data_IF_714852469736
#
_entry.id   IF_714852469736
#
_cell.length_a   1.000
_cell.length_b   1.000
_cell.length_c   1.000
_cell.angle_alpha   90.00
_cell.angle_beta   90.00
_cell.angle_gamma   90.00
#
_symmetry.space_group_name_H-M   'P 1'
#
loop_
_entity.id
_entity.type
_entity.pdbx_description
1 polymer ?
#
# COMPACT_ATOMS: atom_id res chain seq x y z
N UNK A 1 -6.23 10.57 -20.77
CA UNK A 1 -4.63 10.61 -21.36
C UNK A 1 -3.22 10.66 -20.48
N UNK A 2 -3.65 11.97 -19.78
CA UNK A 2 -2.33 11.89 -18.64
C UNK A 2 -2.56 10.86 -17.26
N UNK A 3 -3.34 9.98 -16.88
CA UNK A 3 -2.44 9.02 -15.97
C UNK A 3 -2.32 8.50 -16.86
N UNK A 4 -2.51 7.49 -18.24
CA UNK A 4 -2.16 6.55 -18.62
C UNK A 4 -0.72 6.96 -19.15
N UNK A 5 -0.38 8.60 -19.69
CA UNK A 5 1.01 8.82 -19.78
C UNK A 5 2.01 8.68 -18.85
N UNK A 6 1.92 9.66 -17.59
CA UNK A 6 2.32 9.03 -16.22
C UNK A 6 3.05 7.36 -16.04
N UNK A 7 1.61 6.47 -16.48
CA UNK A 7 2.00 5.60 -15.99
C UNK A 7 3.00 4.42 -17.13
N UNK A 8 2.80 4.82 -18.22
CA UNK A 8 4.13 4.88 -19.40
C UNK A 8 5.72 5.38 -19.12
N UNK A 9 5.79 6.86 -19.00
CA UNK A 9 6.65 7.31 -18.34
C UNK A 9 7.73 6.78 -17.13
N UNK A 10 6.80 6.14 -16.31
CA UNK A 10 7.22 5.85 -14.96
C UNK A 10 7.63 4.06 -15.49
N UNK A 11 7.09 3.64 -15.76
CA UNK A 11 7.32 1.96 -16.28
C UNK A 11 8.43 1.96 -17.14
N UNK A 12 8.90 3.05 -18.44
CA UNK A 12 10.27 3.43 -19.15
C UNK A 12 11.61 3.53 -18.48
N UNK A 13 10.99 4.22 -16.93
CA UNK A 13 12.30 4.49 -16.52
C UNK A 13 13.61 3.14 -16.07
N UNK A 14 14.33 3.87 -16.04
CA UNK A 14 15.69 3.01 -15.70
C UNK A 14 15.69 2.43 -14.47
N UNK A 15 14.74 2.03 -13.93
CA UNK A 15 14.69 1.07 -12.98
C UNK A 15 15.43 -0.19 -13.07
N UNK A 16 15.64 -0.75 -11.73
CA UNK A 16 16.48 -2.55 -11.72
C UNK A 16 15.45 -3.37 -12.31
N UNK A 17 14.55 -3.37 -13.11
CA UNK A 17 13.36 -3.79 -13.05
C UNK A 17 13.89 -5.92 -13.40
N UNK A 18 15.01 -6.08 -13.89
CA UNK A 18 15.77 -7.27 -13.72
C UNK A 18 15.40 -8.26 -12.35
N UNK A 19 15.56 -7.31 -11.21
CA UNK A 19 15.09 -8.00 -10.06
C UNK A 19 13.96 -8.84 -9.85
N UNK A 20 12.72 -8.17 -10.36
CA UNK A 20 11.67 -8.66 -10.52
C UNK A 20 11.86 -10.11 -11.93
N UNK A 21 12.74 -9.80 -12.10
CA UNK A 21 12.66 -11.21 -13.04
C UNK A 21 12.40 -12.49 -12.65
N UNK A 22 11.60 -13.32 -13.33
CA UNK A 22 10.76 -14.68 -12.56
C UNK A 22 10.28 -14.45 -11.06
N UNK A 23 9.77 -13.65 -10.94
CA UNK A 23 9.05 -13.15 -9.35
C UNK A 23 7.85 -13.21 -9.34
N UNK A 24 7.38 -13.34 -8.18
CA UNK A 24 6.09 -13.15 -8.28
C UNK A 24 5.72 -11.86 -7.33
N UNK A 25 5.12 -10.70 -7.41
CA UNK A 25 4.81 -9.27 -7.09
C UNK A 25 3.37 -9.40 -6.54
N UNK A 26 3.31 -9.62 -4.97
CA UNK A 26 2.05 -9.02 -4.33
C UNK A 26 1.95 -7.39 -4.46
N UNK A 27 0.47 -7.09 -4.48
CA UNK A 27 -0.08 -5.82 -4.26
C UNK A 27 -1.22 -5.76 -3.61
N UNK A 28 -1.24 -5.57 -2.19
CA UNK A 28 -2.21 -5.54 -1.34
C UNK A 28 -2.50 -4.39 -1.22
N UNK A 29 -4.27 -3.84 -1.14
CA UNK A 29 -4.68 -2.55 -1.11
C UNK A 29 -4.96 -1.94 -2.94
N UNK A 30 -4.67 -3.02 -3.87
CA UNK A 30 -4.73 -3.05 -4.82
C UNK A 30 -5.75 -2.08 -6.05
N UNK A 31 -6.77 -1.94 -5.12
CA UNK A 31 -7.84 -1.50 -5.40
C UNK A 31 -8.30 0.14 -5.17
N UNK A 32 -7.29 0.48 -3.92
CA UNK A 32 -7.18 1.74 -4.03
C UNK A 32 -6.17 2.80 -4.85
N UNK A 33 -5.78 3.67 -4.32
CA UNK A 33 -5.08 5.00 -5.07
C UNK A 33 -3.46 4.69 -5.72
N UNK A 34 -3.24 4.33 -4.47
CA UNK A 34 -1.59 3.98 -4.18
C UNK A 34 -1.49 2.62 -4.97
N UNK A 35 -2.37 1.70 -4.49
CA UNK A 35 -1.97 0.44 -5.05
C UNK A 35 -2.30 -0.04 -6.39
N UNK A 36 -3.55 0.74 -6.66
CA UNK A 36 -3.80 0.69 -8.22
C UNK A 36 -2.88 1.44 -8.83
N UNK A 37 -2.50 1.93 -9.06
CA UNK A 37 -1.22 3.23 -9.66
C UNK A 37 0.14 2.23 -9.60
N UNK A 38 0.73 1.31 -8.58
CA UNK A 38 1.43 0.52 -8.53
C UNK A 38 1.21 -0.50 -9.45
N UNK A 39 0.20 -0.94 -9.55
CA UNK A 39 -0.11 -2.61 -10.59
C UNK A 39 -0.02 -1.80 -11.49
N UNK A 40 -0.76 -0.95 -12.05
CA UNK A 40 -0.64 -0.04 -13.37
C UNK A 40 1.00 0.23 -13.77
N UNK A 41 1.62 0.22 -13.62
CA UNK A 41 2.91 1.35 -13.49
C UNK A 41 3.91 -0.69 -13.78
N UNK A 42 3.54 -1.60 -12.94
CA UNK A 42 4.35 -2.74 -13.15
C UNK A 42 3.53 -3.60 -14.02
N UNK A 43 2.42 -3.69 -14.80
CA UNK A 43 1.85 -4.17 -15.68
C UNK A 43 1.91 -3.51 -17.17
N UNK A 44 2.50 -1.84 -16.93
CA UNK A 44 2.76 -1.11 -17.68
C UNK A 44 4.29 -1.21 -18.74
N UNK A 45 5.23 -1.73 -17.66
CA UNK A 45 6.72 -2.51 -18.15
C UNK A 45 6.37 -3.45 -19.33
N UNK A 46 6.80 -3.18 -20.36
CA UNK A 46 6.74 -4.00 -21.64
C UNK A 46 7.72 -5.22 -21.72
N UNK A 47 9.02 -5.18 -20.88
CA UNK A 47 9.38 -6.20 -21.41
C UNK A 47 9.17 -7.36 -20.06
N UNK A 48 8.56 -6.96 -19.43
CA UNK A 48 7.66 -7.72 -18.00
C UNK A 48 7.84 -9.31 -18.16
N UNK A 49 8.95 -10.37 -17.59
CA UNK A 49 8.55 -11.27 -16.81
C UNK A 49 8.98 -11.96 -15.71
N UNK A 50 7.67 -11.18 -15.17
CA UNK A 50 6.91 -11.57 -13.79
C UNK A 50 5.95 -11.44 -13.42
N UNK A 51 5.08 -12.01 -12.56
CA UNK A 51 3.48 -12.19 -12.54
C UNK A 51 3.26 -10.29 -11.56
N UNK A 52 2.15 -10.47 -11.55
CA UNK A 52 1.32 -8.91 -10.72
C UNK A 52 0.40 -9.79 -9.46
N UNK A 53 0.28 -9.72 -8.54
CA UNK A 53 -1.15 -10.32 -7.87
C UNK A 53 -1.31 -9.37 -7.39
N UNK A 54 -2.45 -8.41 -7.44
CA UNK A 54 -3.51 -7.61 -6.91
C UNK A 54 -4.29 -8.43 -5.89
N UNK A 55 -4.71 -7.60 -4.67
CA UNK A 55 -5.32 -8.47 -3.24
C UNK A 55 -6.16 -6.85 -2.77
N UNK A 56 -7.35 -7.34 -2.77
CA UNK A 56 -8.10 -6.26 -2.06
C UNK A 56 -9.54 -6.97 -1.66
N UNK A 57 -10.65 -6.44 -0.92
CA UNK A 57 -11.62 -7.25 -0.63
C UNK A 57 -13.01 -7.35 -1.32
N UNK A 58 -12.72 -5.88 -1.82
CA UNK A 58 -13.67 -5.83 -2.93
C UNK A 58 -13.67 -6.35 -4.28
N UNK A 59 -14.25 -7.60 -4.42
CA UNK A 59 -13.78 -7.92 -6.16
C UNK A 59 -14.84 -7.53 -7.43
N UNK A 60 -15.72 -6.78 -6.83
CA UNK A 60 -16.69 -6.13 -7.87
C UNK A 60 -15.53 -4.62 -8.34
N UNK A 61 -15.47 -4.65 -7.39
CA UNK A 61 -14.44 -2.52 -7.28
C UNK A 61 -12.93 -3.03 -8.41
N UNK A 62 -12.88 -4.24 -8.25
CA UNK A 62 -11.30 -4.76 -8.97
C UNK A 62 -11.66 -5.94 -10.07
N UNK A 63 -12.61 -6.20 -10.71
CA UNK A 63 -12.99 -6.51 -11.49
C UNK A 63 -13.37 -5.22 -12.80
N UNK A 64 -13.84 -4.28 -11.84
CA UNK A 64 -13.98 -2.78 -12.86
C UNK A 64 -12.72 -1.95 -13.01
N UNK A 65 -11.78 -2.02 -12.21
CA UNK A 65 -10.35 -1.60 -12.04
C UNK A 65 -9.47 -2.00 -12.81
N UNK A 66 -9.17 -3.62 -12.76
CA UNK A 66 -8.57 -3.85 -13.83
C UNK A 66 -9.26 -4.33 -14.80
N UNK A 67 -10.18 -4.50 -15.30
CA UNK A 67 -10.65 -5.26 -16.47
C UNK A 67 -9.85 -5.31 -17.90
N UNK A 68 -9.08 -4.01 -18.11
CA UNK A 68 -7.89 -4.31 -19.00
C UNK A 68 -6.76 -5.13 -18.63
N UNK A 69 -7.02 -5.52 -17.79
CA UNK A 69 -5.79 -7.02 -17.51
C UNK A 69 -5.83 -7.86 -18.01
N UNK A 70 -7.57 -8.35 -17.58
CA UNK A 70 -8.48 -9.88 -17.32
C UNK A 70 -7.62 -10.57 -18.31
N UNK A 71 -7.02 -10.29 -19.52
CA UNK A 71 -6.44 -11.05 -20.47
C UNK A 71 -4.92 -11.34 -20.46
N UNK A 72 -4.37 -10.46 -19.53
CA UNK A 72 -3.18 -11.00 -19.15
C UNK A 72 -2.59 -12.17 -18.46
N UNK A 73 -1.71 -12.99 -18.87
CA UNK A 73 -1.23 -14.44 -18.16
C UNK A 73 -0.35 -13.73 -17.21
N UNK A 74 -0.06 -12.43 -16.95
CA UNK A 74 0.80 -12.06 -15.49
C UNK A 74 0.01 -11.45 -14.77
N UNK A 75 -0.82 -11.15 -14.85
CA UNK A 75 -2.24 -10.73 -14.08
C UNK A 75 -2.91 -11.43 -13.18
N UNK A 76 -2.59 -11.50 -11.82
CA UNK A 76 -3.92 -12.15 -11.29
C UNK A 76 -4.71 -11.47 -9.98
N UNK A 77 -6.14 -11.48 -9.68
CA UNK A 77 -6.83 -10.81 -8.66
C UNK A 77 -6.98 -11.89 -7.61
N UNK A 78 -7.24 -12.08 -6.36
CA UNK A 78 -7.39 -12.47 -5.80
C UNK A 78 -8.12 -11.77 -4.35
N UNK A 79 -9.61 -11.92 -3.97
CA UNK A 79 -10.09 -11.77 -2.61
C UNK A 79 -8.82 -11.44 -0.96
N UNK A 80 -9.14 -10.81 -0.91
CA UNK A 80 -7.82 -10.80 1.12
C UNK A 80 -8.34 -9.82 1.77
N UNK A 81 -8.40 -10.32 2.71
CA UNK A 81 -8.42 -9.38 4.11
C UNK A 81 -7.32 -9.67 4.65
N UNK A 82 -6.11 -8.32 4.90
CA UNK A 82 -4.86 -8.07 5.51
C UNK A 82 -5.39 -8.90 6.85
N UNK A 83 -6.24 -8.40 7.47
CA UNK A 83 -6.56 -8.52 8.99
C UNK A 83 -6.82 -9.65 9.25
N UNK A 84 -6.96 -11.08 8.01
CA UNK A 84 -6.50 -12.11 8.29
C UNK A 84 -5.66 -13.11 7.79
N UNK A 85 -5.26 -14.37 8.16
CA UNK A 85 -4.12 -14.98 7.57
C UNK A 85 -3.70 -14.98 6.18
N UNK A 86 -3.03 -14.84 5.60
CA UNK A 86 -2.67 -15.01 3.77
C UNK A 86 -2.47 -16.61 3.73
N UNK A 87 -3.32 -17.06 3.25
CA UNK A 87 -3.18 -18.28 2.78
C UNK A 87 -3.67 -18.28 1.30
N UNK A 88 -2.67 -19.18 0.70
CA UNK A 88 -2.64 -19.90 -0.73
C UNK A 88 -1.04 -20.39 -1.10
N UNK A 89 -1.11 -20.64 -2.15
CA UNK A 89 -0.22 -21.78 -2.47
C UNK A 89 1.08 -20.94 -3.27
N UNK A 90 0.98 -19.66 -3.01
CA UNK A 90 1.83 -18.80 -4.40
C UNK A 90 3.32 -18.23 -3.24
N UNK A 91 4.64 -18.16 -3.91
CA UNK A 91 5.81 -17.79 -2.92
C UNK A 91 5.12 -16.13 -3.77
N UNK A 92 5.70 -15.62 -2.73
CA UNK A 92 5.61 -14.28 -3.32
C UNK A 92 6.82 -13.71 -2.71
N UNK A 93 8.32 -13.58 -3.48
CA UNK A 93 9.30 -12.92 -3.60
C UNK A 93 9.13 -11.36 -3.32
N UNK A 94 8.10 -10.93 -3.79
CA UNK A 94 7.96 -9.12 -3.20
C UNK A 94 6.70 -9.11 -2.65
N UNK A 95 6.58 -8.52 -1.90
CA UNK A 95 4.96 -7.82 -1.21
C UNK A 95 4.99 -6.43 -1.16
N UNK A 96 3.86 -5.46 -1.41
CA UNK A 96 3.84 -4.28 -1.88
C UNK A 96 2.44 -3.92 -0.96
N UNK A 97 2.56 -3.64 0.38
CA UNK A 97 1.50 -3.61 1.11
C UNK A 97 0.84 -1.77 1.26
N UNK A 98 -0.30 -2.28 0.79
CA UNK A 98 -0.58 -0.50 0.26
C UNK A 98 -2.46 -1.03 0.92
N UNK A 99 -2.53 -1.57 1.95
CA UNK A 99 -4.16 -1.83 2.36
C UNK A 99 -3.81 -0.95 3.59
N UNK A 100 -4.60 -0.22 3.77
CA UNK A 100 -4.39 0.70 5.22
C UNK A 100 -6.28 1.29 5.15
N UNK A 101 -7.06 1.30 6.22
CA UNK A 101 -8.09 2.34 6.31
C UNK A 101 -7.69 3.66 6.46
N UNK A 102 -7.06 3.83 5.20
CA UNK A 102 -6.19 6.04 5.17
C UNK A 102 -7.57 6.93 4.92
N UNK A 103 -9.21 6.49 5.50
CA UNK A 103 -10.09 7.57 5.01
C UNK A 103 -10.36 7.89 6.45
N UNK A 104 -9.83 9.17 6.37
CA UNK A 104 -10.16 10.44 7.85
C UNK A 104 -11.58 10.14 8.60
N UNK A 105 -12.56 9.77 7.61
CA UNK A 105 -13.92 9.39 8.16
C UNK A 105 -14.08 8.53 9.02
N UNK A 106 -13.24 6.86 8.66
CA UNK A 106 -13.10 5.77 9.35
C UNK A 106 -12.49 5.69 10.83
N UNK A 107 -11.84 6.62 10.97
CA UNK A 107 -11.02 7.24 11.90
C UNK A 107 -12.02 7.29 13.35
N UNK A 108 -13.05 8.10 12.95
CA UNK A 108 -13.84 8.46 14.12
C UNK A 108 -14.57 7.11 14.42
N UNK A 109 -15.43 6.96 13.23
CA UNK A 109 -16.27 5.41 13.44
C UNK A 109 -15.96 4.24 13.69
N UNK A 110 -14.52 4.04 13.41
CA UNK A 110 -13.99 2.79 13.22
C UNK A 110 -12.46 2.85 14.39
N UNK A 111 -12.15 3.36 14.69
CA UNK A 111 -10.94 3.46 15.09
C UNK A 111 -9.95 1.86 15.28
N UNK A 112 -10.51 0.84 15.89
CA UNK A 112 -10.53 -0.62 16.80
C UNK A 112 -10.15 -0.98 15.03
N UNK A 113 -10.79 -1.13 14.06
CA UNK A 113 -10.18 -2.08 12.88
C UNK A 113 -9.25 -1.19 11.93
N UNK A 114 -9.05 0.47 12.34
CA UNK A 114 -8.16 0.74 11.45
C UNK A 114 -6.94 0.42 12.15
N UNK A 115 -6.56 0.62 13.77
CA UNK A 115 -5.45 -0.16 13.99
C UNK A 115 -5.16 -1.37 13.82
N UNK A 116 -5.98 -2.09 13.78
CA UNK A 116 -5.89 -3.60 13.36
C UNK A 116 -5.64 -3.83 12.36
N UNK A 117 -6.28 -3.49 11.34
CA UNK A 117 -6.11 -3.19 9.87
C UNK A 117 -4.31 -3.04 9.84
N UNK A 118 -3.76 -2.05 10.10
CA UNK A 118 -2.61 -1.77 10.02
C UNK A 118 -1.54 -2.75 10.74
N UNK A 119 -1.87 -3.08 12.17
CA UNK A 119 -0.58 -3.68 13.02
C UNK A 119 -1.51 -5.25 12.41
N UNK A 120 -2.29 -5.89 12.08
CA UNK A 120 -2.55 -7.05 11.64
C UNK A 120 -1.70 -7.61 10.71
N UNK A 121 -2.44 -6.15 9.17
CA UNK A 121 -1.89 -6.55 7.94
C UNK A 121 -0.63 -6.89 8.32
N UNK A 122 0.32 -6.05 8.53
CA UNK A 122 2.04 -6.18 8.23
C UNK A 122 2.37 -7.36 9.36
N UNK A 123 2.07 -7.71 10.01
CA UNK A 123 2.10 -9.49 10.67
C UNK A 123 1.51 -10.65 10.01
N UNK A 124 0.45 -10.48 9.45
CA UNK A 124 0.11 -11.32 8.59
C UNK A 124 0.75 -11.67 7.42
N UNK A 125 1.48 -11.02 6.87
CA UNK A 125 2.37 -10.78 5.62
C UNK A 125 3.64 -11.06 5.49
N UNK A 126 4.26 -10.18 6.87
CA UNK A 126 5.30 -10.89 7.41
C UNK A 126 5.51 -12.43 7.87
N UNK A 127 4.75 -12.45 7.80
CA UNK A 127 4.66 -14.34 8.76
C UNK A 127 4.37 -14.82 7.50
N UNK A 128 3.24 -14.87 6.44
CA UNK A 128 3.34 -15.49 5.56
C UNK A 128 4.72 -15.24 4.58
N UNK A 129 5.34 -14.20 4.25
CA UNK A 129 6.34 -13.93 3.72
C UNK A 129 7.97 -14.79 3.86
N UNK A 130 7.72 -14.96 5.38
CA UNK A 130 8.94 -15.50 5.85
C UNK A 130 8.72 -16.91 5.59
N UNK A 131 8.04 -17.39 5.85
CA UNK A 131 7.32 -19.07 5.14
C UNK A 131 7.92 -19.32 3.75
N UNK A 132 7.38 -18.48 3.05
CA UNK A 132 7.80 -18.63 1.97
C UNK A 132 8.91 -18.03 1.11
N UNK A 133 9.64 -17.75 1.63
CA UNK A 133 10.76 -17.14 1.09
C UNK A 133 11.24 -15.98 0.25
N UNK A 134 10.24 -14.97 0.99
CA UNK A 134 9.96 -13.18 0.85
C UNK A 134 11.48 -12.46 0.59
N UNK A 135 11.89 -11.67 -0.45
CA UNK A 135 12.63 -10.95 -0.84
C UNK A 135 12.48 -10.27 -0.20
N UNK A 136 12.04 -9.11 0.05
CA UNK A 136 11.63 -7.76 0.02
C UNK A 136 10.24 -7.92 0.77
N UNK A 137 9.91 -6.89 1.31
CA UNK A 137 8.42 -6.47 2.11
C UNK A 137 8.54 -4.85 1.59
N UNK A 138 7.74 -4.32 1.11
CA UNK A 138 7.54 -2.74 0.76
C UNK A 138 6.09 -2.42 1.54
N UNK A 139 6.45 -1.73 2.58
CA UNK A 139 5.17 -1.03 3.34
C UNK A 139 4.66 0.05 2.91
N UNK A 140 3.57 0.61 2.91
CA UNK A 140 2.94 2.02 2.90
C UNK A 140 2.90 2.44 3.98
N UNK A 141 3.76 3.40 4.11
CA UNK A 141 2.97 3.96 6.07
C UNK A 141 2.54 5.09 5.03
N UNK A 142 2.86 6.37 5.69
CA UNK A 142 2.02 7.83 6.10
C UNK A 142 3.12 9.02 6.78
N UNK A 143 2.87 10.41 5.84
CA UNK A 143 3.40 11.24 6.66
C UNK A 143 2.86 11.74 7.99
N UNK A 144 1.67 10.88 8.05
CA UNK A 144 0.89 11.40 9.93
C UNK A 144 1.84 10.26 11.04
N UNK A 145 2.94 9.93 10.32
CA UNK A 145 4.15 9.00 11.22
C UNK A 145 4.75 10.05 12.03
N UNK A 146 4.78 11.34 11.82
CA UNK A 146 6.07 12.17 12.11
C UNK A 146 5.15 13.18 12.97
N UNK A 147 3.53 12.83 13.51
CA UNK A 147 2.94 13.68 14.42
C UNK A 147 2.94 15.08 14.14
N UNK A 148 2.61 15.98 15.23
CA UNK A 148 2.84 17.55 15.53
C UNK A 148 4.15 17.95 14.94
N UNK A 149 3.59 19.40 14.34
CA UNK A 149 5.19 19.72 13.60
C UNK A 149 5.36 20.40 14.39
N UNK A 150 6.67 21.23 14.72
CA UNK A 150 6.95 22.38 15.53
C UNK A 150 7.95 23.19 14.88
N UNK A 151 7.71 23.43 13.57
CA UNK A 151 7.78 24.46 12.67
C UNK A 151 9.46 23.80 11.92
N UNK A 152 10.38 22.97 12.71
CA UNK A 152 11.06 22.11 11.62
C UNK A 152 10.82 21.50 10.16
N UNK A 153 11.46 21.16 9.25
CA UNK A 153 11.20 20.93 8.42
C UNK A 153 11.09 19.10 8.31
N UNK A 154 10.47 18.14 8.40
CA UNK A 154 9.86 16.72 8.61
C UNK A 154 11.89 15.87 7.33
N UNK A 155 11.99 15.29 8.85
CA UNK A 155 12.82 14.08 7.95
C UNK A 155 12.70 12.84 8.49
N UNK A 156 13.59 11.84 8.15
CA UNK A 156 12.94 10.15 8.64
C UNK A 156 13.17 10.44 9.82
N UNK A 157 14.03 11.38 10.66
CA UNK A 157 14.45 11.26 12.00
C UNK A 157 13.50 11.77 12.84
N UNK A 158 12.59 12.63 12.18
CA UNK A 158 11.24 13.35 12.76
C UNK A 158 10.77 12.60 13.59
N UNK A 159 10.27 13.02 14.66
CA UNK A 159 9.08 12.14 15.85
C UNK A 159 8.42 13.70 16.53
N UNK A 160 7.41 13.76 16.26
CA UNK A 160 6.35 14.86 17.13
C UNK A 160 4.95 14.31 17.45
N UNK A 161 4.83 14.97 18.69
CA UNK A 161 4.00 14.43 19.18
C UNK A 161 2.63 13.94 18.65
N UNK A 162 1.99 12.52 19.06
CA UNK A 162 0.70 12.08 19.17
C UNK A 162 -0.08 12.12 20.11
N UNK A 163 -0.88 12.50 20.47
CA UNK A 163 -1.63 11.91 21.55
C UNK A 163 -2.40 11.05 21.68
N UNK A 164 -2.02 10.15 22.33
CA UNK A 164 -2.42 8.53 22.42
C UNK A 164 -3.71 8.33 23.53
N UNK A 165 -4.19 9.61 23.74
CA UNK A 165 -5.60 9.52 24.30
C UNK A 165 -6.73 10.05 23.29
N UNK A 166 -6.22 10.59 22.28
CA UNK A 166 -7.13 10.37 21.24
C UNK A 166 -7.84 9.68 20.82
N UNK A 167 -9.01 9.49 19.99
CA UNK A 167 -9.45 8.31 19.19
C UNK A 167 -8.94 8.28 17.73
N UNK A 168 -8.85 9.85 17.18
CA UNK A 168 -8.17 10.39 16.28
C UNK A 168 -6.65 9.91 15.43
N UNK A 169 -5.91 9.25 16.87
CA UNK A 169 -4.46 9.03 16.79
C UNK A 169 -4.38 7.36 16.63
N UNK A 170 -5.44 6.73 16.46
CA UNK A 170 -5.56 5.06 15.86
C UNK A 170 -4.83 5.11 14.51
N UNK A 171 -4.77 6.10 13.96
CA UNK A 171 -3.98 5.91 12.23
C UNK A 171 -2.65 6.20 12.60
N UNK A 172 -2.05 7.80 13.26
CA UNK A 172 -0.68 7.81 13.26
C UNK A 172 -0.14 6.77 14.05
N UNK A 173 -0.35 6.36 14.93
CA UNK A 173 0.04 5.50 16.59
C UNK A 173 0.04 3.86 15.65
N UNK A 174 -1.23 3.41 14.81
CA UNK A 174 -0.66 2.17 14.33
C UNK A 174 0.30 2.34 13.23
N UNK A 175 -0.11 3.33 12.71
CA UNK A 175 0.92 3.12 11.28
C UNK A 175 2.79 3.10 11.71
N UNK A 176 2.80 4.25 13.10
CA UNK A 176 4.47 3.82 14.12
C UNK A 176 4.61 2.55 13.98
N UNK A 177 3.23 1.97 15.02
CA UNK A 177 3.17 0.61 15.39
C UNK A 177 3.52 -0.56 14.18
N UNK A 178 3.11 -0.02 13.10
CA UNK A 178 3.22 -1.36 12.07
C UNK A 178 4.55 -0.72 10.94
N UNK A 179 5.43 0.10 11.32
CA UNK A 179 6.91 0.75 10.80
C UNK A 179 7.65 0.17 12.04
N UNK A 180 7.81 -0.06 13.60
CA UNK A 180 8.22 -0.93 14.25
C UNK A 180 8.20 -2.26 14.48
N UNK A 181 7.06 -2.77 14.25
CA UNK A 181 6.52 -4.36 13.96
C UNK A 181 7.66 -4.56 12.28
N UNK A 182 7.62 -4.09 11.32
CA UNK A 182 8.47 -4.22 9.64
C UNK A 182 9.87 -4.12 10.22
N UNK A 183 10.29 -3.32 11.23
CA UNK A 183 11.62 -3.32 11.63
C UNK A 183 12.31 -4.28 12.65
N UNK A 184 11.17 -4.68 13.61
CA UNK A 184 11.23 -6.21 14.54
C UNK A 184 11.39 -7.25 13.66
N UNK A 185 10.70 -7.28 12.90
CA UNK A 185 10.41 -8.87 12.13
C UNK A 185 12.01 -8.69 11.09
N UNK A 186 12.23 -7.48 10.41
CA UNK A 186 13.60 -7.35 9.65
C UNK A 186 15.14 -7.79 10.38
N UNK A 187 15.07 -7.60 11.83
CA UNK A 187 16.09 -7.80 12.73
C UNK A 187 15.81 -9.24 12.69
N UNK A 188 14.98 -9.87 13.26
CA UNK A 188 14.67 -11.17 14.31
C UNK A 188 14.53 -11.88 12.88
N UNK A 189 13.79 -11.97 11.75
CA UNK A 189 13.96 -12.83 10.62
C UNK A 189 15.15 -12.94 9.99
N UNK A 190 15.79 -11.36 10.01
CA UNK A 190 16.80 -11.12 8.57
C UNK A 190 16.13 -11.13 7.28
N UNK A 191 14.65 -10.26 7.24
CA UNK A 191 14.19 -9.70 6.00
C UNK A 191 14.32 -8.38 6.05
N UNK A 192 14.31 -7.95 4.56
CA UNK A 192 14.34 -7.22 3.65
C UNK A 192 13.16 -6.16 3.69
N UNK A 193 13.04 -5.00 4.63
CA UNK A 193 12.00 -4.23 5.01
C UNK A 193 12.20 -2.77 3.92
N UNK A 194 11.89 -2.17 3.04
CA UNK A 194 11.50 -1.11 2.69
C UNK A 194 10.19 -0.24 3.63
N UNK A 195 10.25 1.21 3.71
CA UNK A 195 9.30 1.56 4.47
C UNK A 195 8.92 3.32 3.59
N UNK A 196 8.06 3.37 3.08
CA UNK A 196 7.78 4.60 2.34
C UNK A 196 6.47 5.41 3.00
N UNK A 197 6.71 7.00 3.27
CA UNK A 197 6.19 7.82 4.23
C UNK A 197 5.28 9.17 3.60
N UNK A 198 4.74 8.47 2.26
CA UNK A 198 3.95 9.32 1.20
C UNK A 198 3.19 10.60 2.29
N UNK A 199 2.87 11.04 1.87
CA UNK A 199 2.31 12.61 2.32
C UNK A 199 1.55 13.12 1.44
N UNK A 200 0.85 13.85 1.92
CA UNK A 200 -0.57 14.30 0.53
C UNK A 200 -0.25 13.54 -0.68
N UNK A 201 -0.92 12.67 -1.11
CA UNK A 201 -1.10 11.88 -2.34
C UNK A 201 -2.33 11.79 -2.71
N UNK A 202 -2.46 12.36 -4.33
CA UNK A 202 -4.03 12.79 -4.90
C UNK A 202 -3.55 12.07 -6.35
N UNK A 203 -4.60 11.78 -7.23
CA UNK A 203 -4.72 11.12 -8.30
C UNK A 203 -6.37 10.65 -8.79
N UNK A 204 -6.35 10.10 -9.88
CA UNK A 204 -7.76 9.85 -10.89
C UNK A 204 -8.76 8.83 -10.18
N UNK A 205 -7.70 7.92 -9.22
CA UNK A 205 -8.37 6.59 -8.33
C UNK A 205 -9.41 7.13 -7.08
N UNK A 206 -9.34 8.19 -6.86
CA UNK A 206 -9.75 8.73 -5.55
C UNK A 206 -11.49 8.54 -5.61
N UNK A 207 -12.01 7.95 -4.35
CA UNK A 207 -13.38 7.41 -4.41
C UNK A 207 -14.35 8.66 -3.96
N UNK A 208 -15.42 8.00 -4.15
CA UNK A 208 -16.71 9.35 -3.95
C UNK A 208 -16.45 9.53 -2.51
N UNK A 209 -16.59 8.83 -1.61
CA UNK A 209 -16.69 9.55 -0.03
C UNK A 209 -15.02 10.07 0.31
N UNK A 210 -14.09 9.67 -0.34
CA UNK A 210 -13.02 10.77 -0.21
C UNK A 210 -13.25 12.21 0.23
N UNK A 211 -12.98 12.71 1.29
CA UNK A 211 -13.50 14.25 1.82
C UNK A 211 -11.91 15.09 2.33
N UNK A 212 -11.30 14.40 1.52
CA UNK A 212 -9.81 15.16 1.61
C UNK A 212 -9.88 16.56 0.94
N UNK A 213 -9.34 17.75 1.41
CA UNK A 213 -9.63 18.87 0.94
C UNK A 213 -9.29 19.10 -0.75
N UNK A 214 -8.83 18.28 -1.76
CA UNK A 214 -8.62 18.20 -2.44
C UNK A 214 -9.29 17.73 -3.58
N UNK A 215 -9.92 16.10 -2.99
CA UNK A 215 -10.86 15.76 -3.53
C UNK A 215 -12.63 16.42 -3.32
N UNK A 216 -12.60 17.60 -2.56
CA UNK A 216 -13.45 18.36 -2.50
C UNK A 216 -13.69 19.34 -2.96
N UNK A 217 -12.46 19.97 -3.56
CA UNK A 217 -11.85 21.00 -4.66
C UNK A 217 -12.35 20.42 -6.02
N UNK A 218 -11.86 19.26 -6.18
CA UNK A 218 -11.84 18.61 -7.61
C UNK A 218 -13.60 18.66 -7.92
N UNK A 219 -14.20 18.33 -7.43
CA UNK A 219 -16.06 17.95 -7.29
C UNK A 219 -16.61 19.24 -6.77
N UNK A 220 -15.92 20.13 -6.31
CA UNK A 220 -17.07 21.32 -6.50
C UNK A 220 -16.67 21.87 -8.02
N UNK A 221 -16.06 22.10 -8.66
CA UNK A 221 -15.27 22.35 -9.85
C UNK A 221 -15.30 21.86 -10.84
N UNK A 222 -15.63 20.70 -10.94
CA UNK A 222 -16.77 19.55 -11.93
C UNK A 222 -17.88 19.80 -12.16
#
# INVERSE_FOLDING_TARGET
>A
MAYQDDIKKVATLLLPWDKLSGCNVLVTGATGLIGGCLVDVLMAHENKDYNVYASGRNEERAKNRFLRYVNDKTFHFFKYDVMQPLVCDVDFQYIIHAASGACPAEFGKHPVEVMKGNINGVDNLMSYGIQHGMKRLLYISSGEVYGEGDGRVFTEEYSGYVDCASPRSCYPSSKRAAETLCISYSVEYNVDVVIARPCHVYGPEFTESDNRVYAQFIRNVL
#
